data_IF_129226718088
#
_entry.id   IF_129226718088
#
_cell.length_a   1.000
_cell.length_b   1.000
_cell.length_c   1.000
_cell.angle_alpha   90.00
_cell.angle_beta   90.00
_cell.angle_gamma   90.00
#
_symmetry.space_group_name_H-M   'P 1'
#
loop_
_entity.id
_entity.type
_entity.pdbx_description
1 polymer ?
#
# COMPACT_ATOMS: atom_id res chain seq x y z
N UNK A 1 32.71 -8.27 -12.53
CA UNK A 1 31.62 -6.89 -12.23
C UNK A 1 30.57 -6.33 -11.00
N UNK A 2 30.21 -6.35 -10.53
CA UNK A 2 28.98 -5.79 -9.73
C UNK A 2 28.03 -5.95 -10.83
N UNK A 3 26.97 -6.53 -10.17
CA UNK A 3 25.50 -6.76 -10.64
C UNK A 3 25.03 -5.19 -10.49
N UNK A 4 24.36 -4.72 -11.91
CA UNK A 4 23.02 -3.30 -12.01
C UNK A 4 22.01 -3.37 -11.52
N UNK A 5 21.43 -4.83 -11.49
CA UNK A 5 20.33 -5.31 -11.55
C UNK A 5 20.12 -6.48 -10.58
N UNK A 6 19.31 -6.21 -9.34
CA UNK A 6 19.37 -7.91 -8.62
C UNK A 6 17.77 -8.03 -8.95
N UNK A 7 17.21 -9.26 -9.55
CA UNK A 7 15.83 -9.90 -9.41
C UNK A 7 15.72 -10.37 -8.09
N UNK A 8 14.69 -10.21 -7.16
CA UNK A 8 14.86 -11.45 -6.14
C UNK A 8 13.28 -11.73 -5.97
N UNK A 9 13.18 -12.71 -5.60
CA UNK A 9 12.12 -13.47 -5.46
C UNK A 9 11.92 -13.75 -3.93
N UNK A 10 10.58 -13.66 -2.86
CA UNK A 10 10.74 -13.50 -1.64
C UNK A 10 11.84 -13.77 -0.87
N UNK A 11 12.92 -12.31 -0.99
CA UNK A 11 14.45 -12.47 -0.34
C UNK A 11 14.42 -12.91 1.11
N UNK A 12 13.36 -11.89 1.97
CA UNK A 12 13.54 -11.79 3.21
C UNK A 12 12.82 -12.71 3.81
N UNK A 13 11.86 -13.96 3.02
CA UNK A 13 10.54 -15.07 3.87
C UNK A 13 11.89 -15.86 5.04
N UNK A 14 11.22 -15.71 5.82
CA UNK A 14 11.58 -16.47 6.74
C UNK A 14 12.48 -16.34 7.61
N UNK A 15 12.67 -14.96 7.64
CA UNK A 15 13.88 -14.16 8.43
C UNK A 15 13.08 -14.04 9.44
N UNK A 16 14.22 -13.82 10.56
CA UNK A 16 13.37 -12.76 11.78
C UNK A 16 13.58 -11.19 11.53
N UNK A 17 12.71 -10.55 12.47
CA UNK A 17 12.59 -9.24 12.55
C UNK A 17 13.97 -8.40 11.96
N UNK A 18 14.83 -9.23 12.75
CA UNK A 18 16.24 -8.20 12.95
C UNK A 18 17.29 -8.63 11.71
N UNK A 19 16.94 -9.47 11.59
CA UNK A 19 18.25 -10.12 10.49
C UNK A 19 17.16 -9.55 8.90
N UNK A 20 15.74 -9.58 8.98
CA UNK A 20 15.02 -9.18 7.92
C UNK A 20 15.27 -7.28 7.88
N UNK A 21 15.18 -6.76 8.33
CA UNK A 21 15.75 -5.34 8.69
C UNK A 21 16.91 -4.78 8.14
N UNK A 22 18.39 -6.15 8.68
CA UNK A 22 19.56 -5.51 8.19
C UNK A 22 19.70 -6.06 6.64
N UNK A 23 18.89 -6.89 6.45
CA UNK A 23 18.92 -7.57 4.77
C UNK A 23 18.64 -6.42 4.22
N UNK A 24 17.26 -5.78 4.40
CA UNK A 24 16.87 -4.51 3.35
C UNK A 24 17.46 -3.54 3.33
N UNK A 25 18.29 -3.01 4.63
CA UNK A 25 19.29 -2.18 4.85
C UNK A 25 20.37 -2.10 3.83
N UNK A 26 20.82 -3.31 3.51
CA UNK A 26 21.76 -3.75 2.34
C UNK A 26 21.25 -3.65 1.11
N UNK A 27 20.06 -3.79 0.23
CA UNK A 27 19.41 -3.70 -0.56
C UNK A 27 19.43 -1.99 -0.69
N UNK A 28 18.85 -1.62 0.47
CA UNK A 28 18.86 0.08 0.55
C UNK A 28 20.32 0.75 0.04
N UNK A 29 21.61 0.24 0.76
CA UNK A 29 22.47 0.99 0.33
C UNK A 29 22.50 0.31 -0.99
N UNK A 30 22.42 -0.64 -1.67
CA UNK A 30 22.44 -1.11 -3.32
C UNK A 30 21.82 -0.47 -3.89
N UNK A 31 20.93 0.73 -3.67
CA UNK A 31 19.95 1.11 -4.76
C UNK A 31 20.71 2.72 -4.62
N UNK A 32 21.80 3.47 -3.80
CA UNK A 32 22.21 4.46 -3.57
C UNK A 32 22.88 4.89 -4.46
N UNK A 33 23.68 3.66 -5.27
CA UNK A 33 24.06 3.98 -6.68
C UNK A 33 23.36 4.21 -8.13
N UNK A 34 23.49 5.40 -8.61
CA UNK A 34 22.51 5.74 -9.58
C UNK A 34 22.12 4.96 -10.92
N UNK A 35 23.29 3.85 -11.45
CA UNK A 35 22.69 2.72 -12.13
C UNK A 35 22.81 1.32 -11.79
N UNK A 36 22.40 1.34 -10.33
CA UNK A 36 22.26 -0.13 -9.53
C UNK A 36 20.04 -0.01 -9.20
N UNK A 37 19.51 -1.32 -9.63
CA UNK A 37 18.32 -1.51 -9.75
C UNK A 37 17.99 -3.02 -8.94
N UNK A 38 16.55 -2.81 -8.42
CA UNK A 38 16.28 -4.28 -7.76
C UNK A 38 14.77 -4.42 -8.04
N UNK A 39 14.70 -5.81 -8.74
CA UNK A 39 13.26 -5.75 -8.72
C UNK A 39 13.27 -6.87 -7.92
N UNK A 40 12.08 -6.57 -6.83
CA UNK A 40 11.66 -7.35 -5.92
C UNK A 40 10.15 -8.15 -5.53
N UNK A 41 9.96 -8.72 -5.53
CA UNK A 41 8.29 -9.70 -5.13
C UNK A 41 8.89 -10.17 -3.56
N UNK A 42 7.43 -10.12 -2.73
CA UNK A 42 6.93 -10.30 -1.65
C UNK A 42 5.74 -10.24 -1.33
N UNK A 43 5.48 -11.08 -0.56
CA UNK A 43 4.12 -11.24 0.68
C UNK A 43 4.20 -10.19 1.64
N UNK A 44 5.59 -9.87 1.97
CA UNK A 44 5.55 -9.04 3.06
C UNK A 44 5.60 -7.55 2.86
N UNK A 45 4.10 -6.79 2.84
CA UNK A 45 4.21 -5.55 2.33
C UNK A 45 4.89 -4.23 2.66
N UNK A 46 5.06 -4.40 4.38
CA UNK A 46 6.03 -3.39 5.08
C UNK A 46 7.15 -3.65 4.23
N UNK A 47 8.01 -4.60 3.85
CA UNK A 47 9.21 -4.42 3.60
C UNK A 47 9.32 -4.07 2.18
N UNK A 48 8.36 -3.95 1.32
CA UNK A 48 8.21 -2.71 0.29
C UNK A 48 8.15 -1.88 0.17
N UNK A 49 6.97 -1.52 1.15
CA UNK A 49 7.21 -0.04 1.60
C UNK A 49 8.26 0.99 2.22
N UNK A 50 9.01 -0.07 2.73
CA UNK A 50 10.77 0.50 3.07
C UNK A 50 11.76 0.48 1.96
N UNK A 51 11.71 -0.35 1.50
CA UNK A 51 12.57 -0.81 -0.14
C UNK A 51 12.20 -0.12 -1.44
N UNK A 52 11.00 -0.17 -1.90
CA UNK A 52 10.06 0.39 -3.07
C UNK A 52 9.98 1.79 -3.55
N UNK A 53 10.31 2.09 -4.55
CA UNK A 53 10.19 3.50 -5.12
C UNK A 53 8.98 3.43 -5.71
N UNK A 54 8.41 2.12 -6.69
CA UNK A 54 7.37 1.88 -7.32
C UNK A 54 7.05 0.56 -6.81
N UNK A 55 5.25 0.55 -6.28
CA UNK A 55 4.67 -0.85 -6.46
C UNK A 55 3.92 -1.66 -7.36
N UNK A 56 3.64 -2.75 -7.81
CA UNK A 56 2.68 -3.31 -8.41
C UNK A 56 2.23 -4.11 -7.91
N UNK A 57 0.74 -4.25 -7.51
CA UNK A 57 -0.23 -5.02 -6.99
C UNK A 57 -0.50 -6.54 -7.53
N UNK A 58 -0.07 -8.18 -7.94
CA UNK A 58 -1.03 -8.71 -8.75
C UNK A 58 -2.20 -10.07 -7.55
N UNK A 59 -3.37 -9.91 -7.67
CA UNK A 59 -4.19 -10.40 -7.54
C UNK A 59 -5.36 -11.17 -8.19
N UNK A 60 -5.13 -12.40 -7.82
CA UNK A 60 -5.79 -13.12 -8.72
C UNK A 60 -6.21 -12.68 -10.93
N UNK A 61 -4.87 -12.78 -11.29
CA UNK A 61 -4.61 -12.78 -12.45
C UNK A 61 -4.58 -11.60 -13.00
N UNK A 62 -5.01 -10.24 -11.72
CA UNK A 62 -5.43 -9.25 -12.11
C UNK A 62 -4.19 -8.16 -11.67
N UNK A 63 -4.11 -7.13 -12.34
CA UNK A 63 -2.73 -6.11 -11.41
C UNK A 63 -4.13 -5.11 -11.14
N UNK A 64 -4.02 -4.86 -9.94
CA UNK A 64 -4.68 -4.06 -9.18
C UNK A 64 -3.94 -2.43 -9.27
N UNK A 65 -2.90 -2.32 -8.68
CA UNK A 65 -2.57 -0.99 -9.35
C UNK A 65 -0.67 -1.21 -9.56
N UNK A 66 -0.24 -0.25 -10.28
CA UNK A 66 1.30 -0.32 -10.69
C UNK A 66 1.61 1.64 -10.21
N UNK A 67 2.27 1.48 -9.51
CA UNK A 67 2.48 3.41 -9.24
C UNK A 67 3.73 3.51 -8.06
N UNK A 68 4.02 4.63 -8.46
CA UNK A 68 5.13 5.27 -7.54
C UNK A 68 4.43 5.45 -5.53
N UNK A 69 4.94 4.70 -4.91
CA UNK A 69 4.54 4.30 -3.69
C UNK A 69 4.22 5.49 -3.11
N UNK A 70 5.14 6.82 -2.98
CA UNK A 70 4.48 8.20 -2.69
C UNK A 70 3.16 8.52 -2.78
N UNK A 71 3.07 8.52 -4.29
CA UNK A 71 1.83 9.05 -4.96
C UNK A 71 0.72 8.24 -4.68
N UNK A 72 0.94 6.77 -4.42
CA UNK A 72 -0.24 5.83 -4.14
C UNK A 72 -0.55 6.48 -2.58
N UNK A 73 -0.28 6.67 -1.63
CA UNK A 73 -0.09 6.63 -0.35
C UNK A 73 -0.77 7.98 -0.08
N UNK A 74 -0.41 9.25 -0.87
CA UNK A 74 -1.25 10.62 -1.33
C UNK A 74 -2.29 10.75 -1.68
N UNK A 75 -2.84 9.70 -2.42
CA UNK A 75 -4.11 9.69 -3.25
C UNK A 75 -4.98 8.87 -2.61
N UNK A 76 -5.08 8.42 -1.47
CA UNK A 76 -5.94 7.46 -0.59
C UNK A 76 -5.70 8.43 0.56
N UNK A 77 -6.75 8.09 1.68
CA UNK A 77 -6.77 8.95 2.98
C UNK A 77 -8.00 7.35 3.51
N UNK A 78 -7.26 7.29 5.47
CA UNK A 78 -8.71 6.43 5.80
C UNK A 78 -9.46 7.56 6.42
N UNK A 79 -11.00 7.19 6.30
CA UNK A 79 -11.93 8.04 7.41
C UNK A 79 -12.68 7.24 7.93
N UNK A 80 -12.77 7.41 9.39
CA UNK A 80 -13.20 6.59 10.37
C UNK A 80 -14.63 7.36 10.94
N UNK A 81 -16.01 6.74 10.95
CA UNK A 81 -17.05 7.73 11.12
C UNK A 81 -18.20 6.94 10.99
N UNK A 82 -19.45 7.52 11.08
CA UNK A 82 -20.69 6.94 10.97
C UNK A 82 -21.19 6.80 9.55
N UNK A 83 -21.69 5.95 8.99
CA UNK A 83 -22.56 5.67 7.85
C UNK A 83 -23.14 6.68 7.17
N UNK A 84 -23.77 7.65 8.07
CA UNK A 84 -24.36 9.12 7.66
C UNK A 84 -23.43 10.19 6.39
N UNK A 85 -22.07 9.99 7.24
CA UNK A 85 -21.11 11.03 7.15
C UNK A 85 -20.77 10.18 5.61
N UNK A 86 -20.46 8.92 5.38
CA UNK A 86 -19.76 7.84 4.17
C UNK A 86 -20.70 8.24 3.08
N UNK A 87 -22.22 8.29 3.52
CA UNK A 87 -22.76 7.83 2.62
C UNK A 87 -22.91 9.97 1.63
N UNK A 88 -22.68 10.97 2.65
CA UNK A 88 -22.76 12.25 2.61
C UNK A 88 -21.80 12.52 1.08
N UNK A 89 -20.66 11.57 1.25
CA UNK A 89 -19.65 11.82 -0.15
C UNK A 89 -20.13 11.68 -1.36
N UNK A 90 -18.99 12.38 -2.11
CA UNK A 90 -20.04 12.64 -3.40
C UNK A 90 -19.28 11.15 -4.32
N UNK A 91 -20.29 10.91 -5.13
CA UNK A 91 -19.53 9.83 -5.64
C UNK A 91 -18.15 9.15 -6.29
N UNK A 92 -17.94 8.23 -6.21
CA UNK A 92 -16.54 7.86 -6.59
C UNK A 92 -15.15 7.97 -5.48
N UNK A 93 -15.76 8.67 -4.28
CA UNK A 93 -14.71 9.19 -3.14
C UNK A 93 -14.17 8.11 -2.39
N UNK A 94 -15.86 7.34 -1.86
CA UNK A 94 -15.30 5.59 -1.26
C UNK A 94 -15.28 4.73 -2.07
N UNK A 95 -13.87 4.28 -2.00
CA UNK A 95 -13.13 2.95 -2.90
C UNK A 95 -13.44 2.05 -2.32
N UNK A 96 -13.56 1.75 -0.73
CA UNK A 96 -13.81 0.68 -0.36
C UNK A 96 -14.13 0.97 1.13
N UNK A 97 -15.33 0.03 1.51
CA UNK A 97 -15.64 0.28 2.98
C UNK A 97 -16.06 -0.97 4.11
N UNK A 98 -15.40 -0.83 4.89
CA UNK A 98 -15.86 -1.95 6.25
C UNK A 98 -16.59 -1.81 7.01
N UNK A 99 -17.35 -2.49 7.64
CA UNK A 99 -18.12 -1.70 8.92
C UNK A 99 -17.49 -2.75 9.78
N UNK A 100 -17.28 -1.62 11.32
CA UNK A 100 -16.48 -1.71 12.54
C UNK A 100 -18.23 -2.55 13.24
N UNK A 101 -16.88 -3.18 14.14
CA UNK A 101 -17.96 -4.11 15.27
C UNK A 101 -18.64 -3.33 16.09
N UNK A 102 -18.06 -1.72 16.20
CA UNK A 102 -18.40 -1.23 17.10
C UNK A 102 -19.69 0.62 16.23
N UNK A 103 -20.44 -0.39 15.50
CA UNK A 103 -21.57 0.65 14.83
C UNK A 103 -21.06 1.41 13.66
N UNK A 104 -19.38 1.69 13.58
CA UNK A 104 -19.02 2.52 12.86
C UNK A 104 -18.54 1.94 11.43
N UNK A 105 -17.99 3.14 10.55
CA UNK A 105 -17.63 2.62 9.42
C UNK A 105 -16.22 3.61 9.25
N UNK A 106 -15.33 2.58 8.47
CA UNK A 106 -13.80 2.21 7.64
C UNK A 106 -13.66 2.39 6.95
N UNK A 107 -13.50 3.25 6.03
CA UNK A 107 -13.27 3.46 4.74
C UNK A 107 -12.16 3.89 4.20
N UNK A 108 -11.73 3.47 2.76
CA UNK A 108 -10.78 3.75 2.03
C UNK A 108 -10.99 5.03 0.70
N UNK A 109 -10.57 6.49 1.08
CA UNK A 109 -11.24 7.31 0.19
C UNK A 109 -10.43 7.68 -0.63
N UNK A 110 -10.61 8.44 -1.85
CA UNK A 110 -10.02 9.04 -2.28
C UNK A 110 -9.60 10.46 -2.00
N UNK A 111 -8.20 10.92 -1.38
CA UNK A 111 -8.16 12.13 -0.87
C UNK A 111 -8.91 13.88 -1.48
N UNK A 112 -8.68 13.67 -2.71
CA UNK A 112 -9.20 14.75 -3.78
C UNK A 112 -10.50 14.78 -3.56
N UNK A 113 -11.29 14.14 -3.23
CA UNK A 113 -12.86 14.03 -3.48
C UNK A 113 -13.34 14.23 -2.22
N UNK A 114 -12.93 14.31 -1.37
CA UNK A 114 -13.16 14.13 0.26
C UNK A 114 -12.60 15.82 0.64
N UNK A 115 -14.39 16.58 1.05
CA UNK A 115 -14.25 18.07 1.31
C UNK A 115 -13.26 18.51 2.64
N UNK A 116 -12.80 19.60 2.18
CA UNK A 116 -11.71 19.95 3.13
C UNK A 116 -12.29 20.04 4.58
N UNK A 117 -11.07 20.06 5.55
CA UNK A 117 -11.92 20.05 7.03
C UNK A 117 -12.32 18.44 7.46
N UNK A 118 -12.55 17.34 6.54
CA UNK A 118 -12.54 15.98 7.34
C UNK A 118 -11.18 15.25 7.83
N UNK A 119 -10.97 14.62 8.70
CA UNK A 119 -9.73 14.24 9.56
C UNK A 119 -9.79 12.80 8.73
N UNK A 120 -8.55 12.67 8.36
CA UNK A 120 -7.96 11.31 7.04
C UNK A 120 -6.84 10.94 7.96
N UNK A 121 -6.93 9.77 8.06
CA UNK A 121 -5.53 8.88 8.48
C UNK A 121 -5.04 8.20 7.20
N UNK A 122 -3.23 8.58 7.41
CA UNK A 122 -2.56 8.01 6.24
C UNK A 122 -2.45 6.63 6.03
N UNK A 123 -2.83 5.54 5.14
CA UNK A 123 -2.34 4.70 4.65
C UNK A 123 -1.54 4.09 5.11
N UNK A 124 -1.36 2.88 5.08
CA UNK A 124 0.17 1.91 4.90
C UNK A 124 -0.62 1.47 3.11
N UNK A 125 1.01 0.84 2.47
CA UNK A 125 0.40 0.34 1.57
C UNK A 125 -0.64 -1.52 1.71
N UNK A 126 -0.04 -1.85 2.82
CA UNK A 126 -0.75 -2.96 3.25
C UNK A 126 -2.77 -2.25 3.89
N UNK A 127 -2.92 -1.48 4.61
CA UNK A 127 -4.24 -1.07 4.19
C UNK A 127 -4.56 -0.61 2.72
N UNK A 128 -4.16 -0.38 2.09
CA UNK A 128 -4.65 -0.11 0.62
C UNK A 128 -4.74 -1.21 -0.20
N UNK A 129 -4.34 -2.31 -0.07
CA UNK A 129 -4.33 -3.45 -0.07
C UNK A 129 -5.36 -4.42 0.44
N UNK A 130 -5.38 -4.27 1.41
CA UNK A 130 -6.48 -5.41 2.40
C UNK A 130 -7.91 -4.52 1.77
N UNK A 131 -8.15 -3.54 1.64
CA UNK A 131 -9.38 -2.60 1.57
C UNK A 131 -10.08 -3.20 -0.04
N UNK A 132 -8.29 -3.05 -0.85
CA UNK A 132 -8.80 -3.19 -2.34
C UNK A 132 -9.21 -4.63 -2.65
N UNK A 133 -8.58 -5.52 -1.93
CA UNK A 133 -8.78 -7.36 -1.86
C UNK A 133 -10.10 -7.60 -1.07
N UNK A 134 -10.15 -6.97 -0.01
CA UNK A 134 -11.90 -7.04 0.04
C UNK A 134 -12.92 -6.53 -0.19
N UNK A 135 -12.72 -5.52 -0.68
CA UNK A 135 -14.03 -4.47 -1.59
C UNK A 135 -13.99 -5.22 -3.24
N UNK A 136 -13.13 -6.38 -3.26
CA UNK A 136 -13.37 -6.57 -4.97
C UNK A 136 -13.83 -7.96 -4.75
N UNK A 137 -13.94 -8.20 -3.40
CA UNK A 137 -14.68 -9.55 -3.06
C UNK A 137 -16.68 -9.30 -2.55
N UNK A 138 -16.68 -8.52 -2.13
CA UNK A 138 -17.98 -7.92 -2.03
C UNK A 138 -18.84 -7.34 -3.26
N UNK A 139 -18.04 -7.47 -4.46
CA UNK A 139 -18.80 -7.34 -5.46
C UNK A 139 -19.16 -8.31 -6.45
#
# INVERSE_FOLDING_TARGET
PSPRLLVLDEATAGLDPIVRDEVLEIFNEFTREEDHSILISSHILSDLEKLCDYIAFLHQGRLLFCDEKDRLLEEYGIFVGTADQVNSLQDGAVVARENSSFGGVRCLVKRALVPAGWALERPTVEDIVLFLVKGAKEQ
#
